data_IF_509202739170
#
_entry.id   IF_509202739170
#
_cell.length_a   1.000
_cell.length_b   1.000
_cell.length_c   1.000
_cell.angle_alpha   90.00
_cell.angle_beta   90.00
_cell.angle_gamma   90.00
#
_symmetry.space_group_name_H-M   'P 1'
#
loop_
_entity.id
_entity.type
_entity.pdbx_description
1 polymer ?
#
# COMPACT_ATOMS: atom_id res chain seq x y z
N UNK A 1 -15.10 16.06 -1.68
CA UNK A 1 -15.29 16.72 -2.32
C UNK A 1 -14.54 16.84 -3.49
N UNK A 2 -15.50 16.40 -4.76
CA UNK A 2 -15.13 16.82 -6.18
C UNK A 2 -14.81 18.31 -6.16
N UNK A 3 -13.88 18.79 -7.20
CA UNK A 3 -13.71 20.32 -6.76
C UNK A 3 -14.90 20.67 -7.52
N UNK A 4 -15.47 22.11 -7.38
CA UNK A 4 -17.21 22.25 -8.06
C UNK A 4 -16.24 23.09 -9.89
N UNK A 5 -15.25 22.86 -10.01
CA UNK A 5 -15.09 23.69 -11.27
C UNK A 5 -14.45 22.55 -12.34
N UNK A 6 -15.03 20.76 -11.99
CA UNK A 6 -14.54 20.06 -13.32
C UNK A 6 -15.87 19.92 -13.95
N UNK A 7 -15.50 20.26 -15.53
CA UNK A 7 -16.65 20.66 -16.37
C UNK A 7 -17.21 19.47 -16.51
N UNK A 8 -18.37 19.05 -17.04
CA UNK A 8 -19.51 17.89 -17.26
C UNK A 8 -18.87 17.18 -18.24
N UNK A 9 -18.38 17.32 -19.00
CA UNK A 9 -17.32 16.76 -20.10
C UNK A 9 -16.50 15.82 -19.30
N UNK A 10 -15.58 16.75 -18.61
CA UNK A 10 -14.67 15.90 -17.87
C UNK A 10 -14.96 14.82 -17.30
N UNK A 11 -15.95 15.06 -16.69
CA UNK A 11 -17.09 13.68 -15.90
C UNK A 11 -17.43 12.89 -16.81
N UNK A 12 -17.42 13.02 -17.85
CA UNK A 12 -18.05 12.26 -18.39
C UNK A 12 -17.08 10.91 -19.02
N UNK A 13 -15.88 11.65 -19.53
CA UNK A 13 -14.72 11.08 -20.12
C UNK A 13 -14.10 10.20 -19.06
N UNK A 14 -14.39 11.03 -17.65
CA UNK A 14 -13.57 10.25 -16.39
C UNK A 14 -14.01 9.03 -15.65
N UNK A 15 -15.75 8.96 -16.11
CA UNK A 15 -16.74 7.81 -16.20
C UNK A 15 -16.24 6.73 -16.81
N UNK A 16 -16.08 6.89 -18.47
CA UNK A 16 -15.70 5.71 -19.62
C UNK A 16 -14.46 5.40 -19.35
N UNK A 17 -13.77 5.61 -18.67
CA UNK A 17 -12.34 5.83 -18.44
C UNK A 17 -12.22 4.34 -16.95
N UNK A 18 -13.39 4.93 -16.53
CA UNK A 18 -13.33 4.29 -15.15
C UNK A 18 -14.31 2.58 -15.57
N UNK A 19 -15.16 2.88 -16.44
CA UNK A 19 -16.23 1.84 -16.84
C UNK A 19 -14.87 0.84 -17.94
N UNK A 20 -13.86 1.23 -18.55
CA UNK A 20 -12.71 0.48 -19.67
C UNK A 20 -12.27 -0.09 -18.37
N UNK A 21 -11.69 0.19 -17.68
CA UNK A 21 -10.93 -0.58 -16.39
C UNK A 21 -11.10 -1.18 -16.01
N UNK A 22 -12.64 -1.07 -15.27
CA UNK A 22 -13.53 -2.09 -14.51
C UNK A 22 -13.40 -3.68 -15.53
N UNK A 23 -13.71 -2.93 -17.01
CA UNK A 23 -14.31 -4.21 -17.64
C UNK A 23 -12.78 -4.71 -18.26
N UNK A 24 -11.58 -4.18 -17.69
CA UNK A 24 -10.27 -4.22 -18.08
C UNK A 24 -9.88 -6.05 -17.24
N UNK A 25 -10.45 -5.07 -15.85
CA UNK A 25 -9.58 -5.82 -14.91
C UNK A 25 -10.69 -7.09 -14.65
N UNK A 26 -12.02 -7.18 -15.11
CA UNK A 26 -12.94 -8.29 -15.41
C UNK A 26 -12.52 -9.38 -16.50
N UNK A 27 -12.00 -8.99 -17.29
CA UNK A 27 -11.72 -10.03 -18.65
C UNK A 27 -10.85 -9.90 -19.03
N UNK A 28 -9.66 -8.84 -18.59
CA UNK A 28 -7.93 -9.34 -19.30
C UNK A 28 -7.22 -9.12 -18.79
N UNK A 29 -7.46 -8.56 -17.26
CA UNK A 29 -6.05 -8.43 -16.43
C UNK A 29 -5.52 -10.01 -16.12
N UNK A 30 -4.87 -9.82 -16.54
CA UNK A 30 -3.63 -11.40 -15.52
C UNK A 30 -3.17 -10.65 -14.12
N UNK A 31 -4.21 -12.18 -13.08
CA UNK A 31 -4.16 -12.57 -11.88
C UNK A 31 -2.89 -11.94 -11.58
N UNK A 32 -1.76 -11.68 -12.18
CA UNK A 32 -0.47 -10.59 -11.41
C UNK A 32 -0.66 -9.46 -10.97
N UNK A 33 -1.54 -9.01 -11.68
CA UNK A 33 -1.60 -7.00 -10.98
C UNK A 33 -3.29 -6.84 -10.59
N UNK A 34 -4.33 -8.26 -9.87
CA UNK A 34 -5.29 -7.48 -9.62
C UNK A 34 -5.06 -7.99 -8.00
N UNK A 35 -5.62 -7.22 -7.00
CA UNK A 35 -5.22 -7.13 -5.68
C UNK A 35 -5.93 -6.62 -4.65
N UNK A 36 -6.76 -6.52 -3.61
CA UNK A 36 -7.56 -5.69 -2.99
C UNK A 36 -6.89 -5.20 -1.75
N UNK A 37 -7.12 -4.45 -0.91
CA UNK A 37 -6.20 -4.26 0.55
C UNK A 37 -7.42 -5.14 1.24
N UNK A 38 -6.98 -5.88 2.15
CA UNK A 38 -7.30 -6.49 3.24
C UNK A 38 -7.81 -5.88 4.07
N UNK A 39 -9.56 -5.94 4.64
CA UNK A 39 -9.98 -4.88 5.39
C UNK A 39 -9.73 -5.76 6.65
N UNK A 40 -9.27 -6.22 6.96
CA UNK A 40 -8.87 -6.99 8.19
C UNK A 40 -7.34 -7.67 8.11
N UNK A 41 -6.04 -8.04 9.34
CA UNK A 41 -4.89 -8.46 9.48
C UNK A 41 -4.92 -10.08 8.75
N UNK A 42 -4.77 -10.25 7.48
CA UNK A 42 -4.43 -11.58 6.96
C UNK A 42 -3.80 -12.52 7.90
N UNK A 43 -3.88 -13.91 7.85
CA UNK A 43 -3.54 -15.27 8.27
C UNK A 43 -1.87 -15.31 7.76
N UNK A 44 -1.57 -14.80 8.18
CA UNK A 44 0.02 -14.63 7.51
C UNK A 44 1.08 -14.81 8.52
N UNK A 45 2.27 -15.38 8.21
CA UNK A 45 3.48 -15.62 9.51
C UNK A 45 4.42 -14.81 9.59
N UNK A 46 4.26 -13.80 10.55
CA UNK A 46 5.50 -12.59 10.50
C UNK A 46 6.59 -12.86 11.96
N UNK A 47 7.70 -13.31 11.25
CA UNK A 47 8.96 -13.41 11.72
C UNK A 47 9.28 -12.61 13.09
N UNK A 48 10.31 -13.00 14.00
CA UNK A 48 10.77 -11.47 14.65
C UNK A 48 11.09 -10.64 13.85
N UNK A 49 12.36 -11.14 13.13
CA UNK A 49 12.95 -9.73 12.03
C UNK A 49 11.98 -9.30 11.72
N UNK A 50 10.64 -9.34 10.77
CA UNK A 50 9.76 -8.93 10.14
C UNK A 50 9.30 -8.03 11.34
N UNK A 51 9.16 -8.21 12.52
CA UNK A 51 8.27 -7.71 13.48
C UNK A 51 9.33 -6.24 14.10
N UNK A 52 10.43 -6.63 13.99
CA UNK A 52 11.62 -6.03 14.58
C UNK A 52 11.73 -4.81 13.44
N UNK A 53 11.68 -4.95 12.02
CA UNK A 53 11.55 -3.84 11.17
C UNK A 53 10.19 -3.52 10.62
N UNK A 54 8.89 -4.30 11.51
CA UNK A 54 7.92 -2.91 11.32
C UNK A 54 7.86 -2.11 12.27
N UNK A 55 7.96 -2.18 13.73
CA UNK A 55 7.86 -1.87 14.30
C UNK A 55 9.11 -0.40 14.56
N UNK A 56 10.35 -1.02 14.10
CA UNK A 56 11.10 0.47 13.27
C UNK A 56 10.20 1.36 12.40
N UNK A 57 10.16 0.77 11.36
CA UNK A 57 8.78 0.85 10.19
C UNK A 57 7.88 2.54 10.66
N UNK A 58 7.09 1.29 11.76
CA UNK A 58 6.32 2.45 12.60
C UNK A 58 6.59 3.87 13.05
N UNK A 59 7.54 3.54 13.74
CA UNK A 59 8.02 4.85 14.30
C UNK A 59 9.04 6.11 13.32
N UNK A 60 9.61 5.27 12.56
CA UNK A 60 9.74 6.28 11.30
C UNK A 60 8.29 7.10 10.69
N UNK A 61 8.19 6.39 10.19
CA UNK A 61 6.18 6.42 9.35
C UNK A 61 5.36 7.56 10.20
N UNK A 62 5.43 7.40 11.10
CA UNK A 62 4.51 8.38 11.99
C UNK A 62 5.48 9.96 11.96
N UNK A 63 6.49 10.43 11.69
CA UNK A 63 7.14 11.60 11.40
C UNK A 63 7.26 11.91 10.00
N UNK A 64 6.70 11.25 9.29
CA UNK A 64 7.11 11.74 7.80
C UNK A 64 5.53 11.82 7.40
N UNK A 65 6.07 12.81 5.92
CA UNK A 65 4.88 13.47 5.48
C UNK A 65 4.16 12.50 4.68
N UNK A 66 2.68 12.75 4.86
CA UNK A 66 1.94 11.65 3.97
C UNK A 66 1.88 11.56 2.93
N UNK A 67 2.79 11.85 2.15
CA UNK A 67 3.18 11.79 0.62
C UNK A 67 3.79 10.40 -0.06
N UNK A 68 3.78 10.12 -0.90
CA UNK A 68 3.78 8.60 -1.68
C UNK A 68 5.35 8.82 -1.45
N UNK A 69 6.09 9.26 -2.19
CA UNK A 69 7.78 9.36 -2.13
C UNK A 69 8.48 9.26 -0.30
N UNK A 70 7.82 9.96 0.60
CA UNK A 70 8.21 10.48 1.50
C UNK A 70 7.75 8.65 2.55
N UNK A 71 6.99 7.99 1.98
CA UNK A 71 6.15 6.88 2.55
C UNK A 71 7.15 5.63 2.39
N UNK A 72 7.63 6.05 0.54
CA UNK A 72 8.44 5.08 -0.56
C UNK A 72 9.81 4.95 0.41
N UNK A 73 10.44 6.05 0.66
CA UNK A 73 11.70 6.19 1.08
C UNK A 73 11.53 6.05 2.78
N UNK A 74 10.91 6.16 3.59
CA UNK A 74 11.12 5.06 5.21
C UNK A 74 10.65 4.27 4.62
N UNK A 75 10.37 3.21 4.23
CA UNK A 75 10.15 1.58 3.74
C UNK A 75 11.67 1.66 3.33
N UNK A 76 12.12 2.10 2.53
CA UNK A 76 13.21 1.87 1.66
C UNK A 76 14.47 1.54 2.64
N UNK A 77 14.34 2.98 3.36
CA UNK A 77 15.75 3.30 4.19
C UNK A 77 15.28 2.48 5.62
N UNK A 78 14.01 1.93 6.11
CA UNK A 78 13.85 1.19 7.16
C UNK A 78 14.66 -0.19 6.91
N UNK A 79 14.22 -0.52 5.61
CA UNK A 79 14.19 -2.04 5.24
C UNK A 79 15.80 -2.44 4.73
N UNK A 80 16.37 -1.36 4.17
CA UNK A 80 18.01 -1.77 3.89
C UNK A 80 19.07 -1.72 5.36
N UNK A 81 18.18 -0.44 6.45
CA UNK A 81 18.97 -0.74 7.37
C UNK A 81 18.55 -2.06 7.97
N UNK A 82 17.77 -2.57 8.57
CA UNK A 82 17.06 -4.02 9.08
C UNK A 82 17.78 -5.52 8.15
N UNK A 83 17.59 -6.15 9.17
CA UNK A 83 18.31 -7.67 8.22
C UNK A 83 17.36 -8.53 7.03
N UNK A 84 16.39 -8.17 7.37
CA UNK A 84 15.74 -8.75 6.21
C UNK A 84 15.89 -7.80 4.79
N UNK A 85 16.59 -6.63 4.64
CA UNK A 85 16.30 -5.58 3.50
C UNK A 85 15.27 -5.68 3.10
N UNK A 86 15.68 -4.51 1.47
CA UNK A 86 14.33 -4.07 0.75
C UNK A 86 13.41 -5.03 0.26
N UNK A 87 14.22 -6.29 -0.26
CA UNK A 87 13.18 -7.19 -0.77
C UNK A 87 12.33 -7.45 0.36
N UNK A 88 12.38 -8.17 1.39
CA UNK A 88 12.05 -8.95 2.53
C UNK A 88 10.81 -7.31 3.23
N UNK A 89 11.58 -6.66 3.46
CA UNK A 89 10.76 -5.48 4.22
C UNK A 89 9.09 -4.94 3.42
N UNK A 90 9.42 -4.87 1.29
CA UNK A 90 8.58 -4.65 0.56
C UNK A 90 7.32 -5.59 0.77
N UNK A 91 8.46 -7.37 0.83
CA UNK A 91 7.43 -8.24 0.67
C UNK A 91 6.26 -8.73 1.63
N UNK A 92 6.71 -8.32 3.20
CA UNK A 92 5.76 -8.28 4.15
C UNK A 92 5.04 -7.01 4.30
N UNK A 93 4.77 -5.98 3.47
CA UNK A 93 4.03 -5.11 3.44
C UNK A 93 3.15 -5.54 2.67
N UNK A 94 3.53 -5.86 1.36
CA UNK A 94 2.58 -6.79 0.51
C UNK A 94 1.71 -7.66 1.18
N UNK A 95 2.17 -8.58 2.28
CA UNK A 95 1.34 -9.54 2.80
C UNK A 95 0.43 -8.87 3.68
N UNK A 96 0.92 -8.38 4.51
CA UNK A 96 0.02 -7.74 5.38
C UNK A 96 -1.15 -6.64 4.52
N UNK A 97 -0.88 -5.96 3.84
CA UNK A 97 -2.01 -5.10 2.95
C UNK A 97 -2.72 -5.85 2.24
N UNK A 98 -2.11 -6.30 1.26
CA UNK A 98 -2.97 -7.00 0.41
C UNK A 98 -2.78 -8.98 0.17
N UNK A 99 -2.51 -9.29 1.06
CA UNK A 99 -2.15 -10.94 0.68
C UNK A 99 -1.35 -11.22 -0.62
N UNK A 100 -0.65 -10.69 -0.92
CA UNK A 100 0.31 -10.89 -1.51
C UNK A 100 1.66 -10.49 -1.56
N UNK A 101 2.62 -11.15 -2.74
CA UNK A 101 4.42 -11.46 -2.41
C UNK A 101 4.64 -9.95 -3.15
N UNK A 102 3.60 -8.79 -3.97
CA UNK A 102 4.10 -8.46 -4.87
C UNK A 102 2.99 -7.20 -5.91
N UNK A 103 3.34 -6.07 -5.81
CA UNK A 103 2.28 -5.12 -6.09
C UNK A 103 2.27 -3.81 -6.79
N UNK A 104 1.67 -2.46 -6.36
CA UNK A 104 2.10 -1.63 -7.27
C UNK A 104 3.31 -0.98 -6.17
N UNK A 105 3.65 0.32 -6.79
CA UNK A 105 4.54 0.61 -6.07
C UNK A 105 3.72 1.22 -4.56
N UNK A 106 4.64 0.22 -3.64
CA UNK A 106 4.06 0.37 -2.56
C UNK A 106 3.60 1.31 -1.74
N UNK A 107 4.83 2.24 -1.47
CA UNK A 107 4.39 3.67 -0.65
C UNK A 107 3.18 4.55 -1.39
N UNK A 108 3.61 5.15 -2.61
CA UNK A 108 2.63 5.53 -3.57
C UNK A 108 0.87 5.09 -3.20
N UNK A 109 0.93 3.86 -3.32
CA UNK A 109 -0.26 3.17 -2.79
C UNK A 109 -0.87 3.28 -1.51
N UNK A 110 0.15 3.08 -0.60
CA UNK A 110 0.04 3.21 0.84
C UNK A 110 -0.88 5.24 0.97
N UNK A 111 -0.19 5.92 0.73
CA UNK A 111 -0.11 7.37 0.62
C UNK A 111 -1.75 7.53 -0.15
N UNK A 112 -2.41 6.49 -0.45
CA UNK A 112 -3.97 7.03 -1.59
C UNK A 112 -4.81 5.88 -0.17
N UNK A 113 -4.57 5.58 0.96
CA UNK A 113 -5.08 5.07 1.40
C UNK A 113 -4.86 6.27 2.90
N UNK A 114 -6.35 5.91 3.72
CA UNK A 114 -6.43 6.14 5.42
C UNK A 114 -5.44 6.54 5.97
N UNK A 115 -4.56 7.20 6.85
CA UNK A 115 -3.24 7.14 7.42
C UNK A 115 -3.28 6.27 8.79
N UNK A 116 -4.46 6.62 9.71
CA UNK A 116 -4.66 5.82 10.51
C UNK A 116 -4.66 4.48 10.80
N UNK A 117 -5.38 3.77 9.36
CA UNK A 117 -5.75 2.54 8.97
C UNK A 117 -3.68 2.06 8.97
N UNK A 118 -3.01 2.27 7.92
CA UNK A 118 -1.90 2.05 7.59
C UNK A 118 -1.15 1.84 9.07
N UNK A 119 -1.04 2.92 9.69
CA UNK A 119 -0.27 3.02 10.76
C UNK A 119 -0.61 1.75 11.82
N UNK A 120 -1.94 1.88 12.01
CA UNK A 120 -2.94 1.04 12.97
C UNK A 120 -2.44 -0.21 12.74
N UNK A 121 -2.93 -0.81 11.06
CA UNK A 121 -2.08 -2.18 10.51
C UNK A 121 -0.32 -2.46 10.27
N UNK A 122 -0.21 -1.52 10.48
CA UNK A 122 1.54 -2.15 10.89
C UNK A 122 1.82 -2.48 12.18
N UNK A 123 1.15 -1.36 13.65
CA UNK A 123 1.16 -1.85 14.56
C UNK A 123 0.56 -3.35 14.93
N UNK A 124 -0.69 -3.32 14.60
CA UNK A 124 -1.01 -4.62 14.72
C UNK A 124 -0.12 -5.81 14.12
N UNK A 125 0.75 -5.52 13.19
CA UNK A 125 2.28 -6.84 12.40
C UNK A 125 2.84 -7.07 13.37
N UNK A 126 3.13 -5.71 14.03
CA UNK A 126 4.69 -5.49 14.95
C UNK A 126 4.63 -5.90 16.74
N UNK A 127 3.57 -6.66 16.74
CA UNK A 127 3.31 -7.63 17.89
C UNK A 127 3.51 -8.57 17.64
#
# INVERSE_FOLDING_TARGET
MLDDDVAPEDLAILKQRVDCVIYWLENFAPNKVKFSVCQTMPDCKISEQEKAFLSQLYDKICGVKWEGEQIHNAMYECSKASGIGPRGGFQILYRIFCDQKQGPRLGFFLSTLDRDFVLGRIREASE
#
